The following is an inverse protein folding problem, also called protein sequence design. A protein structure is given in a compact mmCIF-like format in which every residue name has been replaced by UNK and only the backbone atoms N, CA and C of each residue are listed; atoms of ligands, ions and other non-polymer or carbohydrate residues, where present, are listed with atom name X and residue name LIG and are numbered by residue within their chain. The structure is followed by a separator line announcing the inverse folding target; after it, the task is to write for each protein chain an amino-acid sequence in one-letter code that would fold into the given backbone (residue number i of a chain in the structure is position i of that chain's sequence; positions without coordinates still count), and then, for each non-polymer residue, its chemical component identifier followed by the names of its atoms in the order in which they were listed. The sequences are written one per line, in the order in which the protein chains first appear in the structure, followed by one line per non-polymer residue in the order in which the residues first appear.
data_IF_383573505391
#
_entry.id   IF_383573505391
#
_cell.length_a   1.000
_cell.length_b   1.000
_cell.length_c   1.000
_cell.angle_alpha   90.00
_cell.angle_beta   90.00
_cell.angle_gamma   90.00
#
_symmetry.space_group_name_H-M   'P 1'
#
loop_
_entity.id
_entity.type
_entity.pdbx_description
1 polymer ?
#
# COMPACT_ATOMS: atom_id res chain seq x y z
N UNK A 1 38.39 16.28 -1.60
CA UNK A 1 37.03 16.55 -2.43
C UNK A 1 36.37 15.84 -2.97
N UNK A 2 36.00 14.41 -2.70
CA UNK A 2 35.77 13.63 -3.31
C UNK A 2 33.74 13.27 -2.76
N UNK A 3 33.58 13.63 -2.81
CA UNK A 3 31.88 13.07 -2.43
C UNK A 3 30.92 12.06 -3.57
N UNK A 4 31.33 10.58 -2.98
CA UNK A 4 31.32 9.58 -3.73
C UNK A 4 29.78 9.45 -3.76
N UNK A 5 28.82 9.00 -4.27
CA UNK A 5 27.65 8.96 -4.90
C UNK A 5 26.99 7.63 -3.96
N UNK A 6 25.95 7.99 -2.96
CA UNK A 6 25.16 7.37 -1.93
C UNK A 6 24.00 6.51 -2.50
N UNK A 7 24.33 6.50 -4.49
CA UNK A 7 22.96 5.60 -5.05
C UNK A 7 23.01 4.13 -5.02
N UNK A 8 23.44 4.17 -3.67
CA UNK A 8 22.88 2.23 -3.71
C UNK A 8 22.42 1.75 -1.98
N UNK A 9 21.66 2.24 -1.86
CA UNK A 9 20.78 1.63 -0.71
C UNK A 9 20.24 0.60 -1.66
N UNK A 10 20.19 -0.76 -1.13
CA UNK A 10 19.41 -1.82 -2.42
C UNK A 10 17.85 -1.20 -1.52
N UNK A 11 17.16 -1.13 -2.20
CA UNK A 11 15.24 -0.91 -2.01
C UNK A 11 15.45 -2.56 -1.96
N UNK A 12 15.16 -2.83 -0.58
CA UNK A 12 14.32 -4.19 0.27
C UNK A 12 12.52 -4.50 -0.58
N UNK A 13 13.14 -5.45 -1.37
CA UNK A 13 11.91 -5.51 -1.98
C UNK A 13 11.16 -6.79 -0.99
N UNK A 14 9.92 -7.04 -1.01
CA UNK A 14 8.63 -7.86 -0.75
C UNK A 14 7.85 -8.76 -1.09
N UNK A 15 7.87 -9.45 -1.22
CA UNK A 15 6.28 -9.89 -1.93
C UNK A 15 5.25 -9.99 -1.13
N UNK A 16 4.42 -9.22 -1.59
CA UNK A 16 2.97 -8.76 -1.26
C UNK A 16 1.62 -9.05 -2.42
N UNK A 17 0.71 -9.39 -1.44
CA UNK A 17 -0.19 -9.82 -2.18
C UNK A 17 -1.83 -9.25 -1.66
N UNK A 18 -2.42 -7.53 -2.08
CA UNK A 18 -3.08 -7.08 -1.84
C UNK A 18 -3.88 -6.30 -3.12
N UNK A 19 -5.24 -5.91 -3.11
CA UNK A 19 -5.71 -5.12 -3.77
C UNK A 19 -5.44 -3.54 -3.82
N UNK A 20 -4.87 -2.58 -4.78
CA UNK A 20 -5.17 -1.37 -5.24
C UNK A 20 -5.33 -0.75 -6.01
N UNK A 21 -5.68 0.71 -6.18
CA UNK A 21 -6.15 1.05 -7.14
C UNK A 21 -5.29 1.73 -8.38
N UNK A 22 -5.74 2.48 -9.43
CA UNK A 22 -5.04 2.87 -10.59
C UNK A 22 -5.94 3.82 -11.24
N UNK A 23 -5.49 5.19 -11.42
CA UNK A 23 -5.78 6.13 -12.49
C UNK A 23 -5.28 6.73 -13.81
N UNK A 24 -4.84 6.29 -14.93
CA UNK A 24 -3.94 7.13 -15.82
C UNK A 24 -4.64 8.67 -15.60
N UNK A 25 -3.04 9.70 -15.70
CA UNK A 25 -3.15 10.80 -15.33
C UNK A 25 -2.61 11.57 -16.81
N UNK A 26 -3.52 12.56 -16.88
CA UNK A 26 -3.23 13.23 -18.80
C UNK A 26 -2.42 14.72 -17.57
N UNK A 27 -2.41 15.46 -16.08
CA UNK A 27 -1.67 16.16 -15.69
C UNK A 27 -1.25 15.96 -14.57
N UNK A 28 -0.16 15.48 -14.64
CA UNK A 28 0.97 15.31 -14.29
C UNK A 28 1.30 16.65 -13.01
N UNK A 29 2.03 17.58 -13.14
CA UNK A 29 2.67 18.57 -12.80
C UNK A 29 1.71 19.37 -11.40
N UNK A 30 0.83 19.56 -11.02
CA UNK A 30 0.11 20.05 -10.37
C UNK A 30 -0.17 19.17 -9.51
N UNK A 31 -0.79 17.92 -9.96
CA UNK A 31 -1.08 16.97 -8.69
C UNK A 31 -0.20 16.03 -8.14
N UNK A 32 1.16 16.74 -8.76
CA UNK A 32 2.57 16.12 -8.31
C UNK A 32 2.95 16.83 -6.40
N UNK A 33 2.67 18.21 -7.25
CA UNK A 33 3.17 19.51 -6.39
C UNK A 33 1.72 18.89 -4.69
N UNK A 34 0.84 18.62 -4.92
CA UNK A 34 -0.22 18.53 -3.97
C UNK A 34 -0.17 17.35 -3.01
N UNK A 35 0.20 16.35 -3.74
CA UNK A 35 0.57 14.76 -3.58
C UNK A 35 2.00 14.98 -2.62
N UNK A 36 3.14 15.98 -2.77
CA UNK A 36 4.06 15.79 -2.18
C UNK A 36 3.99 16.78 -1.20
N UNK A 37 3.49 17.85 -1.02
CA UNK A 37 2.53 18.95 -0.26
C UNK A 37 2.29 18.28 0.91
N UNK A 38 0.70 17.15 0.85
CA UNK A 38 0.19 16.55 1.75
C UNK A 38 0.09 15.52 1.99
N UNK A 39 0.00 14.84 3.31
CA UNK A 39 -0.08 13.13 3.35
C UNK A 39 -1.05 13.19 2.48
N UNK A 40 -1.23 11.35 2.62
CA UNK A 40 -2.76 11.04 1.80
C UNK A 40 -4.07 11.13 2.98
N UNK A 41 -4.03 11.05 3.70
CA UNK A 41 -4.73 11.28 5.10
C UNK A 41 -5.43 12.51 4.83
N UNK A 42 -4.41 13.49 4.86
CA UNK A 42 -4.70 15.08 5.12
C UNK A 42 -5.91 15.49 3.95
N UNK A 43 -5.11 14.91 3.28
CA UNK A 43 -6.02 15.38 1.42
C UNK A 43 -7.44 14.40 1.97
N UNK A 44 -8.00 13.40 2.16
CA UNK A 44 -9.24 12.70 2.06
C UNK A 44 -10.10 12.68 3.32
N UNK A 45 -9.14 14.16 4.60
CA UNK A 45 -10.71 14.14 5.49
C UNK A 45 -10.97 13.48 6.28
N UNK A 46 -10.17 12.28 6.07
CA UNK A 46 -10.38 11.07 7.00
C UNK A 46 -9.71 10.72 8.36
N UNK A 47 -10.35 10.43 9.44
CA UNK A 47 -9.37 9.90 10.75
C UNK A 47 -8.17 9.31 10.40
N UNK A 48 -6.54 10.13 10.86
CA UNK A 48 -5.61 9.67 10.42
C UNK A 48 -5.77 8.05 11.20
N UNK A 49 -5.76 7.22 10.46
CA UNK A 49 -4.79 5.55 11.27
C UNK A 49 -3.85 5.40 10.58
N UNK A 50 -3.08 6.84 11.04
CA UNK A 50 -1.45 6.63 11.73
C UNK A 50 -1.84 6.39 13.52
N UNK A 51 -2.59 5.49 13.96
CA UNK A 51 -2.25 4.99 15.23
C UNK A 51 -1.11 4.91 15.60
N UNK A 52 -0.34 6.02 15.31
CA UNK A 52 1.11 5.66 16.42
C UNK A 52 1.18 5.96 17.34
N UNK A 53 -0.27 5.40 18.09
CA UNK A 53 -0.18 5.52 19.48
C UNK A 53 -1.03 4.32 19.95
N UNK A 54 -0.93 3.14 19.12
CA UNK A 54 -1.53 1.84 19.13
C UNK A 54 0.45 0.99 19.97
N UNK A 55 -0.16 0.33 20.74
CA UNK A 55 1.20 -0.08 21.16
C UNK A 55 1.77 -1.69 20.15
N UNK A 56 2.79 -1.36 19.57
CA UNK A 56 3.61 -2.58 19.29
C UNK A 56 3.03 -3.62 19.15
N UNK A 57 2.95 -3.71 20.52
CA UNK A 57 3.00 -5.15 21.37
C UNK A 57 1.76 -5.72 21.84
N UNK A 58 0.90 -5.68 20.77
CA UNK A 58 -0.58 -6.96 20.40
C UNK A 58 0.20 -8.47 20.23
N UNK A 59 1.61 -8.52 20.28
CA UNK A 59 2.27 -9.80 20.10
C UNK A 59 2.58 -10.71 21.78
N UNK A 60 2.51 -9.66 22.80
CA UNK A 60 2.66 -10.03 23.96
C UNK A 60 1.88 -10.66 24.14
N UNK A 61 0.33 -10.76 23.56
CA UNK A 61 -0.73 -11.31 23.87
C UNK A 61 -1.18 -12.58 24.37
N UNK A 62 0.12 -13.72 24.26
CA UNK A 62 0.35 -14.60 24.27
C UNK A 62 -0.16 -15.39 25.66
N UNK A 63 -1.30 -14.59 26.24
CA UNK A 63 -2.12 -15.29 27.69
C UNK A 63 -3.43 -15.54 27.15
N UNK A 64 -3.99 -15.09 25.80
CA UNK A 64 -5.54 -15.89 25.51
C UNK A 64 -5.79 -17.21 25.89
N UNK A 65 -5.98 -17.68 27.01
CA UNK A 65 -6.65 -18.74 27.30
C UNK A 65 -7.78 -18.56 26.35
N UNK A 66 -7.98 -20.01 26.05
CA UNK A 66 -9.32 -20.17 25.58
C UNK A 66 -10.39 -19.35 25.81
N UNK A 67 -10.98 -18.56 24.56
CA UNK A 67 -11.95 -17.27 24.88
C UNK A 67 -12.93 -18.58 24.51
N UNK A 68 -13.95 -17.99 25.03
CA UNK A 68 -15.27 -18.73 24.77
C UNK A 68 -15.82 -18.75 23.74
N UNK A 69 -16.34 -19.40 22.32
CA UNK A 69 -16.68 -19.48 21.39
C UNK A 69 -17.52 -18.18 21.30
N UNK A 70 -18.80 -18.01 22.10
CA UNK A 70 -19.42 -16.85 22.12
C UNK A 70 -18.61 -15.42 22.05
N UNK A 71 -17.32 -15.53 22.88
CA UNK A 71 -16.82 -14.17 22.52
C UNK A 71 -16.02 -13.97 21.60
N UNK A 72 -15.69 -14.97 21.25
CA UNK A 72 -14.91 -15.01 19.55
C UNK A 72 -16.01 -14.70 18.67
N UNK A 73 -17.25 -15.08 18.44
CA UNK A 73 -18.22 -14.60 17.93
C UNK A 73 -18.69 -13.13 17.81
N UNK A 74 -18.64 -12.45 18.95
CA UNK A 74 -18.71 -10.92 19.30
C UNK A 74 -17.75 -10.14 19.00
N UNK A 75 -16.31 -10.87 18.81
CA UNK A 75 -15.33 -9.91 18.45
C UNK A 75 -15.30 -9.91 16.81
N UNK A 76 -14.91 -11.02 16.32
CA UNK A 76 -15.91 -11.27 14.82
C UNK A 76 -16.50 -10.30 14.29
N UNK A 77 -17.88 -10.42 15.32
CA UNK A 77 -19.06 -9.48 14.73
C UNK A 77 -18.38 -7.74 14.73
N UNK A 78 -17.92 -7.50 16.17
CA UNK A 78 -17.51 -6.17 16.01
C UNK A 78 -16.14 -5.74 14.59
N UNK A 79 -15.42 -6.75 14.81
CA UNK A 79 -14.23 -6.19 13.98
C UNK A 79 -15.40 -6.06 11.77
N UNK A 80 -16.25 -7.22 11.81
CA UNK A 80 -17.02 -7.14 10.85
C UNK A 80 -17.86 -5.13 10.45
N UNK A 81 -18.37 -5.43 11.75
CA UNK A 81 -18.96 -3.69 11.78
C UNK A 81 -17.90 -2.62 11.79
N UNK A 82 -16.78 -2.87 12.31
CA UNK A 82 -15.73 -1.51 12.39
C UNK A 82 -15.47 -1.79 10.72
N UNK A 83 -14.65 -2.76 9.80
CA UNK A 83 -14.72 -2.82 8.76
C UNK A 83 -15.86 -2.03 7.98
N UNK A 84 -17.13 -2.32 8.27
CA UNK A 84 -18.31 -1.93 7.20
C UNK A 84 -18.16 -0.54 7.50
N UNK A 85 -18.46 0.12 9.06
CA UNK A 85 -18.19 1.41 9.20
C UNK A 85 -16.77 2.05 8.44
N UNK A 86 -16.11 1.29 8.57
CA UNK A 86 -14.52 2.07 7.89
C UNK A 86 -14.86 2.38 6.33
N UNK A 87 -15.35 1.67 6.13
CA UNK A 87 -15.47 1.39 4.38
C UNK A 87 -16.61 2.37 4.20
N UNK A 88 -17.93 2.70 4.92
CA UNK A 88 -18.92 3.63 4.63
C UNK A 88 -18.60 5.05 5.31
N UNK A 89 -17.98 5.39 6.32
CA UNK A 89 -17.34 6.64 6.30
C UNK A 89 -16.60 7.76 4.80
N UNK A 90 -16.19 6.84 4.41
CA UNK A 90 -15.61 7.78 3.38
C UNK A 90 -14.75 6.23 1.67
N UNK A 91 -16.15 6.32 0.94
CA UNK A 91 -16.60 5.50 0.38
C UNK A 91 -15.14 5.62 -1.12
N UNK A 92 -15.05 7.10 -1.07
CA UNK A 92 -13.98 7.72 -2.19
C UNK A 92 -12.95 7.64 -1.78
N UNK A 93 -12.56 6.95 -0.76
CA UNK A 93 -10.81 7.04 0.05
C UNK A 93 -10.68 5.72 -0.43
N UNK A 94 -11.68 3.95 0.01
CA UNK A 94 -11.19 3.14 -0.19
C UNK A 94 -11.89 2.23 -1.98
N UNK A 95 -13.11 3.05 -1.99
CA UNK A 95 -13.62 2.70 -3.65
C UNK A 95 -13.95 3.83 -4.64
N UNK A 96 -13.13 4.59 -4.56
CA UNK A 96 -13.17 5.61 -5.59
C UNK A 96 -13.61 5.05 -7.09
N UNK A 97 -14.74 5.19 -7.84
CA UNK A 97 -15.61 4.86 -8.85
C UNK A 97 -13.98 5.56 -10.48
N UNK A 98 -13.88 6.72 -9.88
CA UNK A 98 -12.99 6.83 -11.03
C UNK A 98 -11.38 6.33 -11.19
N UNK A 99 -11.21 5.32 -10.58
CA UNK A 99 -9.95 4.38 -10.13
C UNK A 99 -10.61 3.33 -10.90
N UNK A 100 -9.61 2.37 -11.45
CA UNK A 100 -9.53 1.19 -11.71
C UNK A 100 -9.13 -0.03 -10.82
N UNK A 101 -9.32 -1.30 -10.63
CA UNK A 101 -8.74 -2.20 -9.54
C UNK A 101 -7.55 -2.74 -10.33
N UNK A 102 -6.40 -2.83 -9.29
CA UNK A 102 -5.11 -3.80 -9.77
C UNK A 102 -4.90 -4.71 -8.37
N UNK A 103 -3.89 -5.46 -8.47
CA UNK A 103 -3.46 -6.04 -7.52
C UNK A 103 -1.49 -5.94 -7.18
N UNK A 104 -1.31 -5.60 -6.12
CA UNK A 104 0.22 -5.05 -5.89
C UNK A 104 0.55 -6.35 -5.73
N UNK A 105 1.90 -7.40 -6.31
CA UNK A 105 2.54 -8.41 -6.41
C UNK A 105 4.00 -8.15 -5.22
N UNK A 106 4.26 -7.20 -5.84
CA UNK A 106 5.61 -6.55 -5.36
C UNK A 106 5.95 -5.14 -4.53
N UNK A 107 6.39 -4.99 -3.64
CA UNK A 107 6.82 -3.44 -2.99
C UNK A 107 8.42 -3.50 -2.63
N UNK A 108 8.57 -2.57 -2.84
CA UNK A 108 9.53 -1.84 -2.60
C UNK A 108 9.69 0.18 -2.48
N UNK A 109 10.74 0.54 -1.30
CA UNK A 109 10.42 1.63 -1.31
C UNK A 109 10.49 3.18 -2.58
N UNK A 110 11.05 1.94 -3.31
CA UNK A 110 11.21 2.97 -4.94
C UNK A 110 10.18 2.48 -5.94
N UNK A 111 9.55 1.51 -5.69
CA UNK A 111 8.56 1.32 -6.73
C UNK A 111 7.32 0.01 -6.30
N UNK A 112 6.46 -0.59 -7.25
CA UNK A 112 5.65 -1.72 -7.30
C UNK A 112 5.92 -2.36 -8.50
N UNK A 113 5.24 -3.55 -8.19
CA UNK A 113 4.76 -4.64 -9.20
C UNK A 113 3.34 -4.39 -9.13
N UNK A 114 2.96 -4.55 -10.42
CA UNK A 114 1.44 -4.28 -10.32
C UNK A 114 0.66 -5.51 -11.38
N UNK A 115 -0.23 -5.90 -10.75
CA UNK A 115 -1.06 -7.28 -11.90
C UNK A 115 -2.52 -6.22 -12.49
N UNK A 116 -3.00 -5.92 -13.25
CA UNK A 116 -4.23 -4.99 -13.93
C UNK A 116 -4.41 -5.29 -15.07
N UNK A 117 -5.98 -5.31 -15.72
CA UNK A 117 -6.65 -5.56 -16.34
C UNK A 117 -6.35 -4.38 -17.89
N UNK A 118 -5.28 -3.96 -18.08
CA UNK A 118 -5.48 -2.62 -18.66
C UNK A 118 -4.28 -2.25 -19.70
N UNK A 119 -4.30 -1.71 -20.68
CA UNK A 119 -3.31 -1.60 -21.94
C UNK A 119 -2.60 -0.30 -21.56
N UNK A 120 -1.44 0.20 -20.24
CA UNK A 120 -0.69 1.01 -20.49
C UNK A 120 0.51 0.63 -21.24
N UNK A 121 1.18 2.16 -21.43
CA UNK A 121 2.75 1.71 -22.09
C UNK A 121 3.76 1.99 -21.05
N UNK A 122 4.89 1.60 -21.63
CA UNK A 122 6.19 2.08 -20.95
C UNK A 122 6.40 4.06 -20.78
N UNK A 123 6.76 4.45 -19.97
CA UNK A 123 6.58 6.03 -19.72
C UNK A 123 5.43 6.31 -19.28
N UNK A 124 4.02 5.61 -19.34
CA UNK A 124 3.18 6.24 -18.79
C UNK A 124 2.98 6.68 -17.16
N UNK A 125 2.37 7.86 -17.12
CA UNK A 125 2.60 8.59 -15.17
C UNK A 125 1.05 7.98 -15.19
N UNK A 126 1.04 7.14 -13.98
CA UNK A 126 -0.06 7.02 -13.16
C UNK A 126 -0.54 6.84 -11.98
N UNK A 127 -1.76 7.39 -11.37
CA UNK A 127 -1.94 7.62 -9.99
C UNK A 127 -2.16 6.52 -9.74
N UNK A 128 -1.45 6.05 -8.18
CA UNK A 128 -2.07 4.74 -7.41
C UNK A 128 -2.06 4.95 -6.03
N UNK A 129 -2.81 4.07 -5.61
CA UNK A 129 -3.44 4.15 -4.26
C UNK A 129 -3.21 2.76 -3.75
N UNK A 130 -2.69 2.79 -3.12
CA UNK A 130 -2.24 1.40 -2.22
C UNK A 130 -2.92 1.58 -0.95
N UNK A 131 -3.36 0.32 -0.56
CA UNK A 131 -4.15 0.00 0.60
C UNK A 131 -3.50 -1.33 1.42
N UNK A 132 -2.33 -1.11 1.77
CA UNK A 132 -1.88 -2.61 2.43
C UNK A 132 -2.90 -2.68 3.55
N UNK A 133 -2.75 -4.42 3.78
CA UNK A 133 -3.50 -4.86 4.88
C UNK A 133 -3.07 -4.58 6.00
N UNK A 134 -2.77 -4.00 6.82
CA UNK A 134 -2.17 -3.65 8.06
C UNK A 134 -3.08 -3.26 8.72
N UNK A 135 -2.93 -3.42 10.42
CA UNK A 135 -3.72 -2.31 11.69
C UNK A 135 -2.13 -1.87 11.98
N UNK A 136 -2.50 -0.54 12.26
CA UNK A 136 -3.84 0.15 11.90
C UNK A 136 -3.99 0.51 10.48
N UNK A 137 -4.96 0.83 9.38
CA UNK A 137 -4.97 0.79 8.13
C UNK A 137 -4.59 2.23 7.65
N UNK A 138 -3.03 2.28 6.55
CA UNK A 138 -2.99 3.60 5.74
C UNK A 138 -3.16 3.31 4.57
N UNK A 139 -2.97 4.57 3.65
CA UNK A 139 -3.01 4.25 2.29
C UNK A 139 -2.50 5.34 2.20
N UNK A 140 -1.87 5.08 1.10
CA UNK A 140 -0.60 5.91 0.38
C UNK A 140 -0.99 6.25 -1.16
N UNK A 141 -1.09 7.50 -1.41
CA UNK A 141 -1.49 7.39 -2.79
C UNK A 141 0.03 8.56 -3.66
N UNK A 142 0.02 7.83 -4.49
CA UNK A 142 1.77 8.33 -5.19
C UNK A 142 1.05 8.73 -6.88
N UNK A 143 2.20 9.10 -7.40
CA UNK A 143 2.23 8.73 -8.87
C UNK A 143 3.20 8.32 -9.29
N UNK A 144 3.38 7.37 -10.44
CA UNK A 144 4.08 6.31 -10.86
C UNK A 144 4.12 6.64 -12.06
N UNK A 145 5.40 6.01 -12.04
CA UNK A 145 6.04 5.48 -13.86
C UNK A 145 6.18 4.59 -14.19
N UNK A 146 5.52 3.95 -15.49
CA UNK A 146 5.64 2.94 -15.59
C UNK A 146 7.07 2.68 -16.39
N UNK A 147 7.35 1.66 -16.06
CA UNK A 147 9.24 1.04 -16.45
C UNK A 147 9.31 0.14 -17.19
N UNK A 148 8.17 -1.55 -17.35
CA UNK A 148 7.82 -1.98 -17.85
C UNK A 148 7.04 -2.67 -17.94
N UNK A 149 6.33 -2.93 -18.98
CA UNK A 149 5.03 -3.75 -19.53
C UNK A 149 5.28 -5.25 -19.75
N UNK A 150 4.89 -6.28 -19.26
CA UNK A 150 4.89 -7.64 -19.47
C UNK A 150 3.54 -8.59 -19.49
N UNK A 151 3.45 -9.22 -19.91
CA UNK A 151 2.39 -9.87 -20.64
C UNK A 151 1.90 -11.33 -19.27
N UNK A 152 1.25 -11.43 -18.47
CA UNK A 152 1.12 -12.13 -17.43
C UNK A 152 1.05 -13.31 -18.29
N UNK A 153 2.10 -14.57 -18.43
CA UNK A 153 1.70 -15.68 -18.47
C UNK A 153 0.91 -16.45 -18.19
N UNK A 154 0.55 -16.77 -17.14
CA UNK A 154 -0.08 -17.67 -15.68
C UNK A 154 -1.96 -16.77 -16.10
N UNK A 155 -1.64 -15.69 -16.46
CA UNK A 155 -3.42 -15.19 -16.25
C UNK A 155 -3.16 -14.40 -17.97
N UNK A 156 -4.18 -14.97 -18.31
CA UNK A 156 -4.71 -14.65 -19.87
C UNK A 156 -5.58 -13.60 -19.73
N UNK A 157 -4.90 -12.47 -20.03
CA UNK A 157 -5.73 -10.95 -20.38
C UNK A 157 -5.13 -9.75 -19.01
N UNK A 158 -4.40 -10.30 -18.65
CA UNK A 158 -3.84 -9.44 -17.34
C UNK A 158 -2.39 -9.13 -17.81
N UNK A 159 -1.72 -7.17 -17.13
CA UNK A 159 -0.35 -6.77 -17.62
C UNK A 159 0.46 -7.13 -16.42
N UNK A 160 1.55 -7.43 -16.05
CA UNK A 160 2.32 -7.44 -15.48
C UNK A 160 3.35 -6.09 -15.06
N UNK A 161 3.46 -5.20 -14.36
CA UNK A 161 3.54 -4.04 -14.84
C UNK A 161 4.33 -3.30 -13.47
N UNK A 162 5.84 -3.26 -13.75
CA UNK A 162 6.58 -2.01 -12.88
C UNK A 162 6.62 -1.10 -13.20
N UNK A 163 6.24 -0.64 -11.78
CA UNK A 163 6.21 0.99 -11.35
C UNK A 163 7.35 1.12 -10.52
N UNK A 164 7.45 2.94 -11.05
CA UNK A 164 8.36 3.72 -9.85
C UNK A 164 7.84 5.01 -9.20
N UNK A 165 7.95 4.84 -8.03
CA UNK A 165 7.59 6.05 -7.46
C UNK A 165 8.26 7.30 -8.05
N UNK A 166 7.16 8.45 -8.76
CA UNK A 166 7.70 9.84 -9.49
C UNK A 166 7.43 11.05 -7.93
N UNK A 167 6.16 10.75 -7.62
CA UNK A 167 5.68 11.94 -6.31
C UNK A 167 5.02 11.16 -5.69
N UNK A 168 5.68 11.14 -4.32
CA UNK A 168 4.73 10.59 -3.18
C UNK A 168 5.41 11.53 -2.11
N UNK A 169 4.21 11.46 -1.24
CA UNK A 169 4.46 12.38 0.15
C UNK A 169 5.74 11.74 1.11
N UNK A 170 6.41 12.45 2.36
CA UNK A 170 7.76 12.22 2.42
C UNK A 170 7.40 11.17 3.86
N UNK A 171 6.01 11.67 4.22
CA UNK A 171 5.30 10.52 5.40
C UNK A 171 4.91 9.51 4.71
N UNK A 172 4.10 9.93 4.30
CA UNK A 172 3.45 8.47 3.48
C UNK A 172 4.77 7.28 2.71
N UNK A 173 5.83 7.98 2.69
CA UNK A 173 6.96 6.98 1.96
C UNK A 173 7.28 6.44 3.13
N UNK A 174 7.76 7.18 4.44
CA UNK A 174 7.96 6.34 5.68
C UNK A 174 6.82 5.41 6.67
N UNK A 175 5.65 5.59 6.06
CA UNK A 175 4.63 4.37 6.21
C UNK A 175 5.02 3.14 5.65
N UNK A 176 5.23 3.35 4.07
CA UNK A 176 5.58 2.62 3.31
C UNK A 176 6.87 1.72 3.48
N UNK A 177 7.65 2.60 3.62
CA UNK A 177 9.17 1.78 4.40
C UNK A 177 8.93 1.38 5.44
N UNK A 178 8.43 1.47 6.31
CA UNK A 178 7.90 1.16 7.94
C UNK A 178 7.43 -0.17 7.49
N UNK A 179 6.35 -0.46 6.85
CA UNK A 179 5.67 -1.69 6.32
C UNK A 179 6.63 -2.85 5.94
N UNK A 180 7.26 -2.24 4.95
CA UNK A 180 8.26 -3.10 3.91
C UNK A 180 9.23 -3.69 4.60
N UNK A 181 9.37 -3.07 6.28
CA UNK A 181 10.58 -3.81 6.74
C UNK A 181 10.07 -4.64 7.52
N UNK A 182 8.68 -4.18 8.03
CA UNK A 182 8.07 -4.97 9.20
C UNK A 182 7.47 -6.75 8.74
N UNK A 183 6.84 -6.24 7.23
CA UNK A 183 6.78 -7.43 6.19
C UNK A 183 7.75 -8.42 6.09
N UNK A 184 8.85 -8.25 5.87
CA UNK A 184 10.28 -8.17 5.92
C UNK A 184 10.68 -9.26 6.49
N UNK A 185 10.76 -8.82 7.87
CA UNK A 185 11.16 -9.49 8.96
C UNK A 185 9.82 -10.85 9.59
N UNK A 186 8.46 -10.59 9.26
CA UNK A 186 7.82 -11.43 9.22
C UNK A 186 7.84 -12.78 8.27
N UNK A 187 8.27 -12.64 7.28
CA UNK A 187 9.17 -13.60 6.40
C UNK A 187 9.90 -14.55 6.65
N UNK A 188 10.97 -13.55 6.92
CA UNK A 188 12.09 -14.01 7.56
C UNK A 188 11.95 -14.72 8.92
N UNK A 189 10.89 -14.56 9.77
CA UNK A 189 10.97 -15.50 10.78
C UNK A 189 10.29 -16.59 10.41
N UNK A 190 9.04 -16.65 9.48
CA UNK A 190 8.59 -17.97 8.72
C UNK A 190 9.79 -19.00 8.29
N UNK A 191 10.77 -18.03 7.70
CA UNK A 191 11.41 -19.46 7.10
C UNK A 191 13.05 -19.75 7.89
N UNK A 192 12.71 -19.20 9.19
CA UNK A 192 13.62 -19.56 10.21
C UNK A 192 13.11 -20.59 11.20
N UNK A 193 11.95 -21.13 11.09
CA UNK A 193 10.95 -22.61 11.61
C UNK A 193 10.92 -23.37 10.74
#
# INVERSE_FOLDING_TARGET
MERSDISGRDNVRVSVFFPARWRRLEEVEDLGLEIESHRTCDRFTTPPTAFSDLPSDLNDLTQFQEMSPQIYTLWMSLERKIDYLIRMINPKVFDDPSMEQCICIDLSAGGAHLRMEAHVKEEDKLLIRLTPPTFPLFIVEAIVTVKSVEIDKENEGRSLIRVEFSSINLGDKEDLISYIFKRQREILRLKSE
#
